data_IF_628268006959
#
_entry.id   IF_628268006959
#
_cell.length_a   1.000
_cell.length_b   1.000
_cell.length_c   1.000
_cell.angle_alpha   90.00
_cell.angle_beta   90.00
_cell.angle_gamma   90.00
#
_symmetry.space_group_name_H-M   'P 1'
#
loop_
_entity.id
_entity.type
_entity.pdbx_description
1 polymer ?
#
# COMPACT_ATOMS: atom_id res chain seq x y z
N UNK A 1 -16.83 4.55 22.53
CA UNK A 1 -16.98 3.95 21.20
C UNK A 1 -15.79 4.50 20.74
N UNK A 2 -14.90 3.44 20.26
CA UNK A 2 -13.42 4.07 19.30
C UNK A 2 -13.97 4.48 18.38
N UNK A 3 -14.21 6.31 18.21
CA UNK A 3 -14.79 6.92 16.91
C UNK A 3 -13.37 6.84 15.84
N UNK A 4 -13.38 5.71 15.30
CA UNK A 4 -12.48 5.36 13.93
C UNK A 4 -12.61 6.48 12.64
N UNK A 5 -11.55 7.49 11.94
CA UNK A 5 -12.08 8.52 11.22
C UNK A 5 -11.17 7.78 10.28
N UNK A 6 -11.72 8.06 8.61
CA UNK A 6 -10.84 7.32 7.79
C UNK A 6 -10.70 9.30 7.04
N UNK A 7 -9.69 9.78 6.73
CA UNK A 7 -9.58 10.92 5.73
C UNK A 7 -8.13 10.91 4.51
N UNK A 8 -8.22 11.72 3.90
CA UNK A 8 -6.73 12.19 3.00
C UNK A 8 -5.86 12.75 4.19
N UNK A 9 -4.58 12.46 4.03
CA UNK A 9 -3.26 12.78 4.71
C UNK A 9 -3.20 13.65 4.29
N UNK A 10 -2.38 15.45 5.19
CA UNK A 10 -1.69 16.33 4.46
C UNK A 10 -0.53 16.56 5.17
N UNK A 11 0.39 17.30 4.11
CA UNK A 11 1.56 17.69 4.37
C UNK A 11 2.16 17.75 6.47
N UNK A 12 1.33 18.27 6.77
CA UNK A 12 1.38 18.01 8.26
C UNK A 12 1.51 16.79 8.76
N UNK A 13 0.96 15.99 8.72
CA UNK A 13 1.16 14.45 8.71
C UNK A 13 2.49 13.78 9.23
N UNK A 14 3.27 14.35 8.26
CA UNK A 14 4.55 13.69 7.77
C UNK A 14 5.40 13.56 8.47
N UNK A 15 5.73 13.75 9.77
CA UNK A 15 6.77 13.69 11.07
C UNK A 15 5.70 12.42 11.55
N UNK A 16 4.73 12.64 12.04
CA UNK A 16 3.20 11.58 12.85
C UNK A 16 3.39 9.89 12.00
N UNK A 17 3.51 10.08 10.47
CA UNK A 17 3.43 9.03 9.44
C UNK A 17 4.87 8.41 9.46
N UNK A 18 5.75 9.60 9.49
CA UNK A 18 7.22 8.83 9.37
C UNK A 18 7.67 7.87 10.40
N UNK A 19 7.33 8.66 11.37
CA UNK A 19 7.42 7.54 12.88
C UNK A 19 6.48 6.22 12.87
N UNK A 20 5.12 6.48 12.40
CA UNK A 20 4.48 5.44 12.19
C UNK A 20 5.09 4.06 11.45
N UNK A 21 5.52 4.86 10.27
CA UNK A 21 5.83 3.63 9.21
C UNK A 21 7.43 3.08 9.92
N UNK A 22 7.93 3.67 10.39
CA UNK A 22 9.62 3.75 10.86
C UNK A 22 9.03 2.52 12.10
N UNK A 23 8.28 2.16 13.08
CA UNK A 23 7.65 1.62 13.96
C UNK A 23 7.75 0.51 13.20
N UNK A 24 6.13 0.57 12.55
CA UNK A 24 5.69 -0.54 12.19
C UNK A 24 6.48 -1.33 11.34
N UNK A 25 7.54 -0.99 10.21
CA UNK A 25 8.60 -1.68 9.51
C UNK A 25 9.60 -2.26 10.26
N UNK A 26 9.84 -2.19 11.91
CA UNK A 26 11.07 -2.79 12.46
C UNK A 26 11.19 -4.19 11.93
N UNK A 27 9.96 -5.12 12.13
CA UNK A 27 10.58 -6.43 11.28
C UNK A 27 11.19 -6.45 9.84
N UNK A 28 10.92 -5.70 9.33
CA UNK A 28 11.03 -5.70 7.77
C UNK A 28 12.34 -5.77 7.95
N UNK A 29 12.85 -4.45 8.60
CA UNK A 29 14.37 -3.94 8.65
C UNK A 29 15.09 -5.51 9.05
N UNK A 30 14.63 -5.81 10.46
CA UNK A 30 15.39 -7.08 10.86
C UNK A 30 15.61 -8.53 10.05
N UNK A 31 14.71 -8.08 8.81
CA UNK A 31 14.82 -9.29 7.57
C UNK A 31 15.64 -9.08 6.66
N UNK A 32 16.28 -8.13 6.49
CA UNK A 32 17.12 -7.01 5.63
C UNK A 32 15.80 -6.87 4.59
N UNK A 33 14.96 -6.39 4.43
CA UNK A 33 13.82 -6.05 3.55
C UNK A 33 14.03 -4.63 3.28
N UNK A 34 14.77 -4.09 1.72
CA UNK A 34 15.03 -2.73 1.53
C UNK A 34 13.97 -1.99 0.40
N UNK A 35 12.85 -1.68 1.16
CA UNK A 35 11.76 -1.25 1.19
C UNK A 35 11.95 0.55 0.82
N UNK A 36 11.47 1.25 -0.09
CA UNK A 36 11.58 2.81 0.59
C UNK A 36 11.03 3.18 1.46
N UNK A 37 9.80 2.54 1.98
CA UNK A 37 9.01 2.88 3.12
C UNK A 37 9.87 2.23 4.30
N UNK A 38 10.54 1.65 4.61
CA UNK A 38 11.32 0.81 5.46
C UNK A 38 12.18 1.77 6.23
N UNK A 39 12.66 2.75 5.80
CA UNK A 39 13.93 3.91 6.23
C UNK A 39 13.68 4.86 5.79
N UNK A 40 11.94 5.29 5.69
CA UNK A 40 11.37 7.02 5.04
C UNK A 40 12.42 7.92 5.74
N UNK A 41 13.18 9.12 5.32
CA UNK A 41 12.81 10.13 5.72
C UNK A 41 11.45 11.20 5.74
N UNK A 42 11.33 11.86 6.85
CA UNK A 42 9.90 12.75 6.69
C UNK A 42 10.21 13.51 5.26
N UNK A 43 11.13 14.14 4.47
CA UNK A 43 11.38 14.56 3.06
C UNK A 43 10.71 13.65 2.47
N UNK A 44 10.91 12.17 2.38
CA UNK A 44 10.60 11.34 1.78
C UNK A 44 8.65 10.95 1.68
N UNK A 45 8.53 11.25 2.77
CA UNK A 45 6.92 10.88 3.24
C UNK A 45 6.25 12.60 2.53
N UNK A 46 6.76 13.59 2.75
CA UNK A 46 6.13 14.53 1.96
C UNK A 46 6.42 14.89 0.72
N UNK A 47 7.40 14.01 0.34
CA UNK A 47 7.22 13.69 -1.29
C UNK A 47 6.22 12.61 -1.79
N UNK A 48 6.02 11.77 -0.86
CA UNK A 48 5.28 11.07 -1.18
C UNK A 48 3.45 11.06 -0.94
N UNK A 49 3.40 12.59 0.22
CA UNK A 49 1.95 13.01 0.60
C UNK A 49 1.95 13.76 -1.25
N UNK A 50 2.49 14.38 -1.48
CA UNK A 50 2.52 15.26 -2.66
C UNK A 50 2.34 14.77 -3.94
N UNK A 51 2.79 13.86 -4.56
CA UNK A 51 2.55 13.21 -5.56
C UNK A 51 1.41 11.89 -5.45
N UNK A 52 0.96 11.12 -4.45
CA UNK A 52 0.03 10.35 -3.95
C UNK A 52 -1.02 11.03 -3.58
N UNK A 53 -2.08 9.92 -3.20
CA UNK A 53 -3.06 10.06 -2.60
C UNK A 53 -2.55 9.12 -1.17
N UNK A 54 -2.53 9.96 0.21
CA UNK A 54 -2.54 9.09 1.17
C UNK A 54 -3.56 9.51 1.75
N UNK A 55 -4.12 7.63 2.73
CA UNK A 55 -5.15 7.70 3.68
C UNK A 55 -4.69 7.34 5.01
N UNK A 56 -5.61 7.88 6.02
CA UNK A 56 -4.98 8.06 7.23
C UNK A 56 -6.73 6.74 8.02
N UNK A 57 -6.25 6.41 8.98
CA UNK A 57 -7.30 5.89 9.91
C UNK A 57 -6.56 6.40 11.07
N UNK A 58 -7.86 7.48 11.53
CA UNK A 58 -7.31 7.80 13.10
C UNK A 58 -8.56 7.77 14.39
N UNK A 59 -7.80 7.82 15.67
CA UNK A 59 -8.50 7.46 16.68
C UNK A 59 -8.17 8.91 17.12
N UNK A 60 -9.52 9.64 17.89
CA UNK A 60 -9.09 10.78 18.80
C UNK A 60 -7.46 11.78 18.23
N UNK A 61 -7.64 11.80 16.90
CA UNK A 61 -6.53 12.77 16.42
C UNK A 61 -5.10 11.80 16.46
N UNK A 62 -5.31 10.73 16.85
CA UNK A 62 -3.65 9.54 16.63
C UNK A 62 -4.00 8.83 15.26
N UNK A 63 -2.90 9.45 14.35
CA UNK A 63 -3.16 8.28 13.14
C UNK A 63 -2.43 6.58 13.62
N UNK A 64 -3.48 5.65 13.40
CA UNK A 64 -3.36 4.43 13.76
C UNK A 64 -2.84 3.40 12.11
N UNK A 65 -3.62 4.24 11.17
CA UNK A 65 -2.95 3.22 10.02
C UNK A 65 -2.89 4.32 9.33
N UNK A 66 -2.09 3.84 7.67
CA UNK A 66 -1.73 4.55 6.76
C UNK A 66 -1.36 3.95 5.11
N UNK A 67 -1.98 4.44 4.24
CA UNK A 67 -1.86 3.74 2.98
C UNK A 67 -1.59 4.96 2.08
N UNK A 68 -1.04 4.50 0.95
CA UNK A 68 -0.92 5.83 -0.13
C UNK A 68 -1.42 4.98 -1.17
N UNK A 69 -2.26 5.75 -2.38
CA UNK A 69 -2.75 5.33 -3.64
C UNK A 69 -1.45 6.06 -4.45
N UNK A 70 -1.16 5.48 -5.29
CA UNK A 70 0.30 5.74 -6.21
C UNK A 70 -0.59 5.67 -7.78
N UNK A 71 -0.34 6.75 -8.58
CA UNK A 71 -1.18 6.79 -9.74
C UNK A 71 0.05 6.60 -10.81
N UNK A 72 -0.50 6.05 -12.28
CA UNK A 72 0.31 5.16 -13.18
C UNK A 72 1.29 6.73 -13.72
N UNK A 73 0.56 8.01 -13.71
CA UNK A 73 1.25 9.16 -14.17
C UNK A 73 2.22 9.73 -13.28
N UNK A 74 2.32 9.35 -12.16
CA UNK A 74 3.29 10.17 -11.71
C UNK A 74 4.28 9.63 -11.42
N UNK A 75 4.64 8.35 -12.01
CA UNK A 75 6.05 7.90 -12.03
C UNK A 75 6.88 6.98 -13.49
N UNK A 76 7.80 7.65 -13.82
CA UNK A 76 8.74 7.23 -14.82
C UNK A 76 8.74 5.85 -14.97
N UNK A 77 8.52 4.91 -14.09
CA UNK A 77 8.59 3.56 -13.86
C UNK A 77 7.21 3.01 -13.35
N UNK A 78 6.29 2.53 -14.81
CA UNK A 78 5.04 2.22 -14.47
C UNK A 78 5.62 0.73 -14.01
N UNK A 79 4.69 0.46 -12.94
CA UNK A 79 4.28 -1.31 -12.29
C UNK A 79 3.31 -1.65 -13.13
N UNK A 80 2.49 -0.70 -13.32
CA UNK A 80 1.14 -1.08 -13.92
C UNK A 80 0.39 0.19 -14.67
N UNK A 81 -0.89 -0.22 -15.20
CA UNK A 81 -2.12 1.01 -15.75
C UNK A 81 -2.86 1.39 -14.89
N UNK A 82 -2.59 0.60 -13.39
CA UNK A 82 -4.02 0.78 -12.46
C UNK A 82 -3.01 1.05 -11.28
N UNK A 83 -3.66 1.83 -10.80
CA UNK A 83 -3.45 2.53 -9.30
C UNK A 83 -2.17 1.32 -8.55
N UNK A 84 -1.73 1.48 -7.59
CA UNK A 84 -0.79 1.04 -7.09
C UNK A 84 -0.59 1.35 -5.54
N UNK A 85 -0.93 0.37 -4.55
CA UNK A 85 -1.10 0.52 -2.86
C UNK A 85 0.28 0.56 -2.73
N UNK A 86 1.01 1.45 -2.05
CA UNK A 86 2.02 1.09 -1.16
C UNK A 86 2.48 1.88 0.22
N UNK A 87 3.14 2.02 0.51
CA UNK A 87 3.60 2.31 2.18
C UNK A 87 2.13 1.91 2.85
N UNK A 88 1.86 1.16 3.15
CA UNK A 88 0.90 0.69 3.87
C UNK A 88 1.83 -0.25 4.95
N UNK A 89 1.32 0.58 6.33
CA UNK A 89 1.44 0.34 7.80
C UNK A 89 0.38 0.43 8.68
N UNK A 90 0.37 -0.47 9.58
CA UNK A 90 -0.22 -0.29 10.96
C UNK A 90 0.47 -0.31 12.33
N UNK A 91 -0.01 0.93 12.80
CA UNK A 91 0.63 0.97 14.51
C UNK A 91 0.78 -0.30 14.96
N UNK A 92 2.14 -0.74 15.45
CA UNK A 92 2.27 -2.29 16.03
C UNK A 92 1.22 -2.30 17.59
N UNK A 93 1.21 -0.89 18.24
CA UNK A 93 0.03 -1.39 19.30
C UNK A 93 -1.70 -1.46 18.84
N UNK A 94 -1.75 -1.57 17.76
CA UNK A 94 -2.86 -2.01 17.34
C UNK A 94 -3.22 -2.85 16.46
N UNK A 95 -1.83 -3.65 16.25
CA UNK A 95 -2.62 -5.21 15.90
C UNK A 95 -3.06 -6.33 16.28
N UNK A 96 -3.66 -6.71 15.27
CA UNK A 96 -4.58 -7.99 15.01
C UNK A 96 -6.14 -7.48 15.73
N UNK A 97 -6.35 -6.23 15.52
CA UNK A 97 -7.50 -5.78 15.37
C UNK A 97 -8.27 -5.68 14.30
N UNK A 98 -7.46 -5.82 12.82
CA UNK A 98 -8.20 -5.58 11.39
C UNK A 98 -8.17 -4.05 11.20
N UNK A 99 -7.56 -3.05 12.03
CA UNK A 99 -7.58 -1.27 11.52
C UNK A 99 -6.87 -1.31 10.24
N UNK A 100 -6.23 -1.78 10.10
CA UNK A 100 -5.03 -2.01 8.77
C UNK A 100 -6.55 -2.51 7.83
N UNK A 101 -7.03 -3.73 7.64
CA UNK A 101 -7.33 -4.24 6.88
C UNK A 101 -9.04 -3.39 6.80
N UNK A 102 -9.32 -2.74 7.62
CA UNK A 102 -10.71 -1.57 7.64
C UNK A 102 -10.02 -0.76 6.29
N UNK A 103 -8.88 0.01 6.76
CA UNK A 103 -8.25 1.32 5.71
C UNK A 103 -8.39 0.60 4.56
N UNK A 104 -7.63 -0.25 4.26
CA UNK A 104 -7.49 -1.08 2.87
C UNK A 104 -8.66 -1.15 2.18
N UNK A 105 -9.77 -1.53 3.05
CA UNK A 105 -11.31 -1.98 2.00
C UNK A 105 -11.71 -0.80 1.98
N UNK A 106 -11.49 0.13 2.78
CA UNK A 106 -11.99 2.04 2.10
C UNK A 106 -11.28 2.46 0.98
N UNK A 107 -10.13 2.25 0.78
CA UNK A 107 -9.16 2.68 -0.51
C UNK A 107 -9.94 1.94 -1.61
N UNK A 108 -10.20 0.45 -1.44
CA UNK A 108 -10.45 -0.63 -2.79
C UNK A 108 -11.55 -0.31 -3.01
N UNK A 109 -12.70 -0.15 -1.75
CA UNK A 109 -13.99 -0.37 -2.34
C UNK A 109 -14.77 1.28 -2.29
N UNK A 110 -14.37 2.16 -1.48
CA UNK A 110 -15.67 3.76 -1.57
C UNK A 110 -14.08 4.43 -2.21
N UNK A 111 -13.20 4.33 -2.53
CA UNK A 111 -12.57 5.48 -3.07
C UNK A 111 -12.32 4.59 -4.46
N UNK A 112 -11.57 3.65 -4.58
CA UNK A 112 -10.70 3.16 -6.28
C UNK A 112 -12.05 3.09 -6.80
N UNK A 113 -13.03 1.77 -6.73
CA UNK A 113 -13.65 1.45 -6.95
C UNK A 113 -15.14 2.33 -6.91
N UNK A 114 -15.73 2.90 -6.33
CA UNK A 114 -16.82 3.54 -6.20
C UNK A 114 -16.64 5.19 -6.62
N UNK A 115 -15.84 5.81 -6.27
CA UNK A 115 -15.58 7.38 -6.40
C UNK A 115 -14.83 7.19 -7.50
N UNK A 116 -13.72 6.91 -8.31
CA UNK A 116 -12.68 6.71 -9.10
C UNK A 116 -13.06 5.87 -10.29
N UNK A 117 -13.96 4.50 -9.83
CA UNK A 117 -13.97 3.58 -11.10
C UNK A 117 -12.78 2.95 -11.72
N UNK A 118 -12.19 2.46 -10.78
CA UNK A 118 -10.96 2.07 -11.25
C UNK A 118 -10.84 0.55 -11.55
N UNK A 119 -10.57 -0.42 -12.15
CA UNK A 119 -11.27 -1.39 -12.64
C UNK A 119 -10.47 -2.56 -11.81
N UNK A 120 -9.43 -2.13 -11.12
CA UNK A 120 -8.33 -2.75 -10.83
C UNK A 120 -6.79 -1.97 -10.34
N UNK A 121 -6.61 -2.55 -8.88
CA UNK A 121 -5.86 -2.59 -8.16
C UNK A 121 -3.96 -3.35 -7.91
N UNK A 122 -3.32 -2.35 -7.86
CA UNK A 122 -1.68 -3.39 -7.59
C UNK A 122 -1.26 -2.98 -6.68
N UNK A 123 -0.75 -3.90 -5.88
CA UNK A 123 0.84 -4.01 -4.83
C UNK A 123 1.22 -4.61 -5.05
N UNK A 124 2.83 -4.51 -4.73
CA UNK A 124 4.14 -5.33 -3.90
C UNK A 124 3.96 -6.11 -2.55
N UNK A 125 4.80 -6.85 -2.79
CA UNK A 125 5.08 -7.49 -1.60
C UNK A 125 6.43 -8.41 -1.33
N UNK A 126 6.80 -9.00 -0.45
CA UNK A 126 8.25 -9.87 -0.30
C UNK A 126 7.55 -11.27 -0.32
N UNK A 127 7.52 -13.00 -1.73
CA UNK A 127 7.54 -13.59 -1.50
C UNK A 127 8.17 -14.57 -0.86
N UNK A 128 9.48 -14.47 -0.38
CA UNK A 128 11.01 -15.49 0.44
C UNK A 128 10.64 -14.69 1.50
N UNK A 129 11.32 -13.20 1.93
CA UNK A 129 11.57 -13.27 2.74
C UNK A 129 10.28 -12.99 4.00
N UNK A 130 9.09 -12.57 3.29
CA UNK A 130 8.07 -11.98 4.33
C UNK A 130 6.88 -13.05 3.63
N UNK A 131 6.88 -14.23 3.02
CA UNK A 131 5.68 -14.79 2.62
C UNK A 131 4.32 -15.01 2.97
N UNK A 132 4.20 -14.65 4.73
CA UNK A 132 2.55 -14.71 5.06
C UNK A 132 1.76 -13.58 4.69
N UNK A 133 2.91 -11.93 4.69
CA UNK A 133 2.16 -11.19 3.89
C UNK A 133 1.97 -11.38 2.17
N UNK A 134 2.05 -12.30 1.24
CA UNK A 134 1.61 -13.16 0.09
C UNK A 134 0.39 -13.52 0.02
N UNK A 135 0.14 -14.24 1.53
CA UNK A 135 -1.31 -15.04 2.19
C UNK A 135 -2.12 -14.17 2.15
N UNK A 136 -2.02 -13.23 3.43
CA UNK A 136 -2.50 -12.07 3.50
C UNK A 136 -3.42 -11.60 2.33
N UNK A 137 -3.01 -11.28 1.69
CA UNK A 137 -3.07 -10.44 0.61
C UNK A 137 -4.37 -11.32 -0.79
N UNK A 138 -3.62 -13.13 -0.43
CA UNK A 138 -3.94 -13.31 -1.44
C UNK A 138 -5.37 -13.79 -0.58
N UNK A 139 -5.61 -14.07 0.45
CA UNK A 139 -7.20 -14.29 0.84
C UNK A 139 -8.25 -12.98 0.91
N UNK A 140 -7.47 -11.95 0.73
CA UNK A 140 -7.89 -10.46 -0.25
C UNK A 140 -8.49 -10.29 -0.86
N UNK A 141 -8.36 -11.44 -1.69
CA UNK A 141 -8.58 -11.43 -3.16
C UNK A 141 -7.50 -10.53 -4.02
N UNK A 142 -6.10 -10.34 -3.98
CA UNK A 142 -5.56 -10.42 -4.90
C UNK A 142 -4.87 -11.71 -5.39
N UNK A 143 -4.19 -11.64 -6.72
CA UNK A 143 -4.00 -13.06 -7.48
C UNK A 143 -2.29 -12.17 -8.08
N UNK A 144 -0.62 -13.16 -8.21
CA UNK A 144 0.49 -12.49 -8.08
C UNK A 144 -0.06 -12.54 -9.82
N UNK A 145 0.72 -11.22 -10.40
CA UNK A 145 0.78 -10.95 -11.43
C UNK A 145 1.93 -10.35 -11.83
N UNK A 146 3.22 -9.84 -11.11
CA UNK A 146 4.73 -10.54 -11.68
C UNK A 146 5.03 -10.80 -10.29
N UNK A 147 6.49 -11.22 -10.89
CA UNK A 147 7.51 -11.56 -9.78
C UNK A 147 8.88 -11.02 -10.26
N UNK A 148 9.74 -10.59 -9.68
CA UNK A 148 11.04 -10.14 -9.84
C UNK A 148 12.14 -10.58 -8.72
N UNK A 149 13.39 -10.69 -8.88
CA UNK A 149 14.32 -10.79 -8.09
C UNK A 149 15.02 -9.50 -7.52
N UNK A 150 14.52 -9.82 -6.38
CA UNK A 150 15.35 -7.93 -5.80
C UNK A 150 17.01 -8.08 -5.43
N UNK A 151 17.72 -6.86 -5.38
CA UNK A 151 19.62 -6.79 -4.99
C UNK A 151 19.34 -7.56 -3.95
N UNK A 152 18.50 -7.60 -2.38
CA UNK A 152 18.75 -7.82 -1.30
C UNK A 152 18.56 -9.36 -1.04
N UNK A 153 18.18 -10.03 -2.28
CA UNK A 153 18.24 -11.15 -2.65
C UNK A 153 16.42 -11.89 -1.94
N UNK A 154 15.75 -10.66 -1.85
CA UNK A 154 14.16 -11.03 -1.81
C UNK A 154 13.78 -11.58 -3.25
N UNK A 155 12.88 -12.45 -2.96
CA UNK A 155 11.43 -12.24 -4.84
C UNK A 155 10.66 -11.37 -3.84
N UNK A 156 10.49 -10.12 -4.78
CA UNK A 156 9.37 -9.45 -4.90
C UNK A 156 8.42 -9.95 -5.60
N UNK A 157 7.26 -9.42 -5.58
CA UNK A 157 6.00 -9.88 -6.01
C UNK A 157 5.13 -8.90 -6.15
N UNK A 158 4.46 -8.76 -7.45
CA UNK A 158 3.67 -7.77 -7.92
C UNK A 158 2.24 -8.56 -7.82
N UNK A 159 0.88 -8.21 -7.10
CA UNK A 159 -0.32 -8.84 -6.71
C UNK A 159 -1.22 -7.56 -7.67
N UNK A 160 -2.54 -8.17 -7.88
CA UNK A 160 -3.59 -7.65 -8.66
C UNK A 160 -4.88 -8.18 -8.27
N UNK A 161 -5.97 -6.94 -8.08
CA UNK A 161 -7.29 -7.49 -7.58
C UNK A 161 -7.97 -6.70 -8.29
N UNK A 162 -9.04 -7.35 -8.99
CA UNK A 162 -10.05 -6.69 -9.98
C UNK A 162 -10.99 -6.15 -9.14
N UNK A 163 -11.40 -5.06 -9.50
CA UNK A 163 -12.09 -4.21 -8.24
C UNK A 163 -13.88 -4.13 -9.30
N UNK A 164 -13.66 -4.13 -10.63
CA UNK A 164 -14.48 -3.88 -11.47
C UNK A 164 -14.57 -4.83 -12.35
N UNK A 165 -15.39 -6.02 -12.81
CA UNK A 165 -14.56 -7.12 -13.66
C UNK A 165 -15.02 -6.86 -15.16
N UNK A 166 -16.30 -6.06 -14.98
CA UNK A 166 -17.41 -5.51 -16.15
C UNK A 166 -16.35 -4.21 -16.90
N UNK A 167 -15.17 -3.83 -16.29
CA UNK A 167 -14.36 -3.00 -17.02
C UNK A 167 -12.79 -3.27 -17.06
N UNK A 168 -12.75 -4.18 -16.19
CA UNK A 168 -11.35 -4.72 -16.34
C UNK A 168 -10.67 -5.19 -17.88
N UNK A 169 -9.93 -4.78 -18.16
CA UNK A 169 -9.31 -5.61 -19.44
C UNK A 169 -7.43 -5.98 -19.46
N UNK A 170 -7.04 -7.23 -19.70
CA UNK A 170 -6.45 -7.48 -18.68
C UNK A 170 -5.07 -7.03 -20.50
N UNK A 171 -5.80 -7.68 -21.62
CA UNK A 171 -4.83 -6.74 -22.42
C UNK A 171 -4.37 -5.96 -22.67
N UNK A 172 -5.00 -4.08 -22.13
CA UNK A 172 -4.71 -3.18 -21.84
C UNK A 172 -3.90 -3.17 -21.16
N UNK A 173 -2.95 -3.60 -20.02
CA UNK A 173 -2.21 -3.93 -19.02
C UNK A 173 -0.97 -3.81 -19.82
N UNK A 174 -0.97 -4.62 -21.02
CA UNK A 174 0.29 -4.50 -21.65
C UNK A 174 1.49 -5.62 -20.59
N UNK A 175 2.40 -5.95 -20.84
CA UNK A 175 3.61 -7.11 -20.62
C UNK A 175 3.88 -6.29 -18.90
N UNK A 176 4.16 -7.21 -18.22
CA UNK A 176 4.45 -7.20 -16.70
C UNK A 176 5.86 -6.42 -16.81
N UNK A 177 6.29 -5.10 -15.62
CA UNK A 177 7.23 -4.49 -15.89
C UNK A 177 8.79 -4.97 -15.55
N UNK A 178 8.57 -6.03 -15.58
CA UNK A 178 9.85 -7.12 -15.28
C UNK A 178 10.14 -8.46 -15.74
#
# INVERSE_FOLDING_TARGET
MSDYNIRIAEIDDAEALQKLMYEAFTPLRELGIDWPSVNASVEMVEKNLQTGTTFVLENNAEIISTITVRYPWETQRRISIYPFVWWFATKPSYDGQGLGGKLLKYVEETYLRDTLKVPAVTLGTSARKHPWLLDIYKRRGYEVYAEHESNDGDLGVIMRKVLIPERFDEEVLGQPPF
#
